data_IF_845166232990
#
_entry.id   IF_845166232990
#
_cell.length_a   1.000
_cell.length_b   1.000
_cell.length_c   1.000
_cell.angle_alpha   90.00
_cell.angle_beta   90.00
_cell.angle_gamma   90.00
#
_symmetry.space_group_name_H-M   'P 1'
#
loop_
_entity.id
_entity.type
_entity.pdbx_description
1 polymer ?
#
# COMPACT_ATOMS: atom_id res chain seq x y z
N UNK A 1 12.36 -32.60 0.50
CA UNK A 1 11.34 -32.30 -0.37
C UNK A 1 11.83 -30.34 0.24
N UNK A 2 11.62 -29.56 -0.28
CA UNK A 2 11.01 -28.94 -1.68
C UNK A 2 12.35 -28.15 -2.44
N UNK A 3 12.93 -28.50 -3.60
CA UNK A 3 13.46 -26.62 -4.09
C UNK A 3 13.18 -27.02 -5.01
N UNK A 4 12.15 -26.65 -5.94
CA UNK A 4 11.24 -26.43 -7.03
C UNK A 4 10.82 -24.65 -7.45
N UNK A 5 11.52 -24.29 -7.31
CA UNK A 5 11.85 -22.56 -7.63
C UNK A 5 12.95 -21.83 -8.58
N UNK A 6 13.62 -22.24 -9.12
CA UNK A 6 14.30 -22.31 -10.11
C UNK A 6 14.57 -22.86 -11.47
N UNK A 7 12.86 -22.11 -11.97
CA UNK A 7 13.11 -21.91 -13.84
C UNK A 7 13.09 -20.55 -14.05
N UNK A 8 14.00 -19.84 -14.20
CA UNK A 8 14.76 -18.83 -15.04
C UNK A 8 16.22 -18.56 -14.26
N UNK A 9 16.99 -17.78 -15.02
CA UNK A 9 18.29 -17.32 -14.92
C UNK A 9 18.42 -16.22 -14.21
N UNK A 10 18.90 -16.51 -12.74
CA UNK A 10 19.00 -15.07 -11.72
C UNK A 10 19.26 -14.02 -12.07
N UNK A 11 18.63 -13.15 -13.11
CA UNK A 11 18.75 -11.83 -13.18
C UNK A 11 18.71 -11.37 -11.75
N UNK A 12 19.43 -10.43 -11.50
CA UNK A 12 19.10 -9.36 -10.34
C UNK A 12 17.92 -8.17 -10.55
N UNK A 13 17.21 -8.99 -10.98
CA UNK A 13 15.89 -8.03 -10.82
C UNK A 13 15.95 -6.44 -11.27
N UNK A 14 17.18 -5.79 -11.44
CA UNK A 14 17.75 -5.14 -11.61
C UNK A 14 17.69 -4.56 -13.00
N UNK A 15 18.40 -5.07 -14.22
CA UNK A 15 18.16 -5.29 -15.43
C UNK A 15 17.03 -5.70 -15.99
N UNK A 16 16.33 -4.33 -16.13
CA UNK A 16 15.70 -3.78 -17.64
C UNK A 16 15.06 -2.36 -17.60
N UNK A 17 14.96 -1.90 -17.90
CA UNK A 17 14.51 -0.41 -18.43
C UNK A 17 12.83 -0.74 -18.73
N UNK A 18 11.84 -0.49 -18.37
CA UNK A 18 10.12 -0.78 -18.75
C UNK A 18 10.42 -0.72 -20.14
N UNK A 19 10.30 -2.34 -21.18
CA UNK A 19 9.83 -1.98 -22.60
C UNK A 19 9.22 -0.84 -22.96
N UNK A 20 9.40 -0.50 -24.16
CA UNK A 20 7.90 0.00 -25.22
C UNK A 20 6.63 -0.51 -24.71
N UNK A 21 5.85 0.54 -23.98
CA UNK A 21 4.21 -0.38 -23.38
C UNK A 21 3.22 -0.19 -24.72
N UNK A 22 2.66 -1.23 -24.85
CA UNK A 22 1.90 -1.03 -26.08
C UNK A 22 0.35 -0.85 -25.10
N UNK A 23 -0.42 -0.16 -25.41
CA UNK A 23 -1.39 0.51 -24.45
C UNK A 23 -2.57 0.65 -26.03
N UNK A 24 -3.69 0.34 -25.22
CA UNK A 24 -4.95 0.50 -25.75
C UNK A 24 -5.12 1.71 -26.05
N UNK A 25 -5.35 2.61 -27.17
CA UNK A 25 -5.94 3.73 -27.43
C UNK A 25 -7.35 4.37 -26.95
N UNK A 26 -7.60 5.33 -26.37
CA UNK A 26 -9.06 5.65 -25.88
C UNK A 26 -9.90 6.33 -27.10
N UNK A 27 -8.81 6.45 -28.16
CA UNK A 27 -9.51 7.67 -29.50
C UNK A 27 -9.84 6.95 -30.60
N UNK A 28 -9.03 5.44 -30.74
CA UNK A 28 -9.36 4.91 -31.95
C UNK A 28 -9.28 3.25 -31.82
N UNK A 29 -10.86 3.00 -31.08
CA UNK A 29 -11.67 1.55 -31.69
C UNK A 29 -10.06 0.88 -31.42
N UNK A 30 -9.60 0.57 -30.02
CA UNK A 30 -8.78 -0.68 -29.37
C UNK A 30 -7.44 -0.60 -30.65
N UNK A 31 -6.65 0.03 -31.36
CA UNK A 31 -5.56 0.08 -31.88
C UNK A 31 -4.65 1.11 -30.74
N UNK A 32 -3.36 -0.33 -30.69
CA UNK A 32 -2.06 -0.24 -29.75
C UNK A 32 -1.79 1.10 -29.87
N UNK A 33 -1.50 1.71 -29.08
CA UNK A 33 -0.19 2.95 -29.12
C UNK A 33 1.06 2.26 -28.57
N UNK A 34 2.23 2.42 -29.15
CA UNK A 34 3.05 2.11 -27.98
C UNK A 34 4.13 3.30 -27.61
N UNK A 35 4.27 3.69 -26.69
CA UNK A 35 4.67 4.10 -25.74
C UNK A 35 6.26 3.95 -24.97
N UNK A 36 6.93 4.60 -25.76
CA UNK A 36 8.71 4.75 -25.49
C UNK A 36 9.38 5.23 -24.27
N UNK A 37 8.74 6.42 -24.08
CA UNK A 37 9.14 7.68 -22.93
C UNK A 37 9.11 6.91 -21.72
N UNK A 38 9.72 7.83 -20.51
CA UNK A 38 9.71 7.26 -19.64
C UNK A 38 8.65 7.74 -18.89
N UNK A 39 8.56 9.08 -18.94
CA UNK A 39 7.06 9.94 -18.65
C UNK A 39 5.71 9.08 -19.10
N UNK A 40 5.91 8.57 -20.53
CA UNK A 40 4.64 8.27 -20.99
C UNK A 40 4.46 6.95 -20.69
N UNK A 41 5.34 5.96 -20.20
CA UNK A 41 5.19 4.62 -19.75
C UNK A 41 4.87 4.57 -18.35
N UNK A 42 5.33 5.98 -17.27
CA UNK A 42 4.78 6.04 -16.43
C UNK A 42 3.33 6.90 -16.34
N UNK A 43 3.06 7.47 -16.98
CA UNK A 43 1.69 8.17 -17.08
C UNK A 43 0.85 6.83 -17.40
N UNK A 44 0.88 6.41 -18.22
CA UNK A 44 0.30 4.91 -19.02
C UNK A 44 -0.01 3.95 -17.48
N UNK A 45 0.93 3.46 -16.85
CA UNK A 45 1.09 2.58 -15.71
C UNK A 45 0.00 2.93 -14.61
N UNK A 46 0.62 4.55 -13.84
CA UNK A 46 -0.18 5.74 -13.49
C UNK A 46 -1.92 5.10 -13.56
N UNK A 47 -2.29 5.74 -14.83
CA UNK A 47 -3.65 5.37 -15.11
C UNK A 47 -4.35 4.00 -14.82
N UNK A 48 -3.61 3.16 -15.31
CA UNK A 48 -3.96 1.61 -14.91
C UNK A 48 -4.42 1.23 -13.37
N UNK A 49 -3.23 1.80 -12.89
CA UNK A 49 -3.10 1.47 -11.16
C UNK A 49 -3.78 2.28 -10.44
N UNK A 50 -4.13 3.32 -10.92
CA UNK A 50 -4.91 4.16 -10.13
C UNK A 50 -5.83 4.42 -10.78
N UNK A 51 -7.24 3.95 -11.26
CA UNK A 51 -8.29 4.15 -12.08
C UNK A 51 -9.31 4.93 -11.54
N UNK A 52 -9.94 6.05 -12.49
CA UNK A 52 -10.79 6.80 -11.61
C UNK A 52 -12.11 5.85 -10.66
N UNK A 53 -12.43 6.72 -9.72
CA UNK A 53 -13.64 6.25 -8.57
C UNK A 53 -14.40 6.62 -9.72
N UNK A 54 -15.69 5.97 -10.18
CA UNK A 54 -16.94 5.89 -10.19
C UNK A 54 -17.64 6.83 -10.10
N UNK A 55 -18.23 7.37 -11.18
CA UNK A 55 -18.86 8.61 -10.89
C UNK A 55 -20.65 8.45 -9.68
N UNK A 56 -21.15 7.12 -9.93
CA UNK A 56 -22.28 6.79 -9.30
C UNK A 56 -21.43 5.82 -8.36
N UNK A 57 -22.48 6.40 -7.06
CA UNK A 57 -22.27 4.88 -5.80
C UNK A 57 -23.53 4.16 -6.15
N UNK A 58 -22.93 2.87 -5.99
CA UNK A 58 -23.84 1.62 -5.73
C UNK A 58 -24.32 1.67 -4.61
N UNK A 59 -24.50 2.21 -3.33
CA UNK A 59 -24.72 2.15 -2.44
C UNK A 59 -26.55 3.00 -2.41
N UNK A 60 -27.57 2.46 -2.02
CA UNK A 60 -28.90 3.34 -2.26
C UNK A 60 -28.27 4.76 -1.31
N UNK A 61 -29.12 5.63 -1.63
CA UNK A 61 -29.18 6.85 -0.85
C UNK A 61 -30.02 6.66 0.44
N UNK A 62 -30.70 6.12 0.47
CA UNK A 62 -31.74 5.85 1.13
C UNK A 62 -31.75 4.69 2.31
N UNK A 63 -30.04 4.14 2.10
CA UNK A 63 -29.72 3.15 2.61
C UNK A 63 -29.47 3.29 4.50
N UNK A 64 -30.67 2.88 5.38
CA UNK A 64 -30.20 2.92 6.87
C UNK A 64 -28.85 1.80 7.43
N UNK A 65 -28.03 2.77 7.82
CA UNK A 65 -26.77 1.68 8.41
C UNK A 65 -27.57 1.45 9.86
N UNK A 66 -26.69 0.01 10.08
CA UNK A 66 -27.11 0.11 11.92
C UNK A 66 -25.87 1.14 12.69
N UNK A 67 -26.71 0.84 13.87
CA UNK A 67 -25.86 2.26 14.85
C UNK A 67 -23.77 1.69 14.61
N UNK A 68 -23.20 2.72 14.67
CA UNK A 68 -21.89 2.67 14.43
C UNK A 68 -21.25 2.12 15.76
N UNK A 69 -20.47 0.98 15.83
CA UNK A 69 -19.47 0.64 16.48
C UNK A 69 -18.97 1.37 17.57
N UNK A 70 -18.46 1.29 18.75
CA UNK A 70 -17.54 1.95 19.50
C UNK A 70 -16.40 2.38 19.10
N UNK A 71 -16.13 3.68 19.11
CA UNK A 71 -14.97 3.88 19.07
C UNK A 71 -13.72 3.10 19.58
N UNK A 72 -12.89 2.78 18.81
CA UNK A 72 -11.48 1.84 19.81
C UNK A 72 -10.90 2.35 20.64
N UNK A 73 -10.39 2.12 21.84
CA UNK A 73 -9.38 2.38 22.64
C UNK A 73 -8.05 3.42 21.99
N UNK A 74 -7.68 4.85 22.58
CA UNK A 74 -6.95 5.01 22.54
C UNK A 74 -5.21 4.33 22.44
N UNK A 75 -4.56 4.31 20.79
CA UNK A 75 -3.47 4.22 20.86
C UNK A 75 -2.47 3.63 22.15
N UNK A 76 -2.06 2.51 22.32
CA UNK A 76 -1.43 2.23 23.57
C UNK A 76 0.47 1.77 23.06
N UNK A 77 1.32 2.38 24.22
CA UNK A 77 2.97 2.20 23.92
C UNK A 77 2.87 0.65 23.32
N UNK A 78 2.45 -0.63 24.17
CA UNK A 78 2.68 -1.74 23.45
C UNK A 78 2.00 -2.17 22.34
N UNK A 79 0.63 -1.34 21.69
CA UNK A 79 0.70 -1.58 20.24
C UNK A 79 1.94 -1.03 19.42
N UNK A 80 2.34 0.01 19.63
CA UNK A 80 3.48 0.25 19.05
C UNK A 80 4.28 -0.30 18.98
N UNK A 81 4.94 -1.04 20.32
CA UNK A 81 6.29 -1.31 20.05
C UNK A 81 6.04 -2.72 19.23
N UNK A 82 4.73 -3.45 19.30
CA UNK A 82 4.77 -5.04 18.95
C UNK A 82 4.59 -4.16 17.20
N UNK A 83 4.18 -2.93 16.88
CA UNK A 83 4.60 -3.37 15.39
C UNK A 83 5.52 -3.00 14.88
N UNK A 84 6.47 -1.96 15.88
CA UNK A 84 8.06 -1.74 15.41
C UNK A 84 8.30 -2.92 15.07
N UNK A 85 8.51 -4.07 16.27
CA UNK A 85 9.37 -5.10 16.26
C UNK A 85 8.95 -5.90 15.06
N UNK A 86 7.94 -6.23 14.37
CA UNK A 86 7.58 -6.83 13.77
C UNK A 86 8.24 -6.39 11.98
N UNK A 87 8.57 -5.14 12.14
CA UNK A 87 9.27 -4.30 10.59
C UNK A 87 10.15 -5.33 10.31
N UNK A 88 10.30 -5.66 8.79
CA UNK A 88 11.77 -5.98 8.79
C UNK A 88 12.99 -4.67 8.16
N UNK A 89 13.89 -4.90 8.80
CA UNK A 89 14.72 -3.84 9.51
C UNK A 89 15.01 -2.89 8.22
N UNK A 90 15.48 -3.47 7.28
CA UNK A 90 16.13 -3.11 6.01
C UNK A 90 15.08 -3.07 4.57
N UNK A 91 14.25 -2.96 5.00
CA UNK A 91 13.11 -2.75 3.57
C UNK A 91 13.60 -1.33 3.42
N UNK A 92 12.90 -0.91 2.18
CA UNK A 92 13.34 0.37 1.18
C UNK A 92 11.92 1.43 2.41
N UNK A 93 12.73 2.89 2.43
CA UNK A 93 11.81 3.51 2.97
C UNK A 93 11.23 4.27 1.96
N UNK A 94 10.33 5.19 2.78
CA UNK A 94 9.30 5.99 2.13
C UNK A 94 10.36 7.21 1.52
N UNK A 95 9.51 8.54 0.88
CA UNK A 95 9.76 9.84 0.78
C UNK A 95 10.53 10.23 1.91
N UNK A 96 10.95 9.91 2.95
CA UNK A 96 11.56 10.25 4.62
C UNK A 96 12.55 9.99 4.78
N UNK A 97 12.95 8.77 3.63
CA UNK A 97 14.21 8.13 3.76
C UNK A 97 14.50 7.66 4.95
N UNK A 98 13.30 7.15 6.14
CA UNK A 98 13.77 6.64 7.83
C UNK A 98 13.84 5.25 7.62
N UNK A 99 14.62 4.77 7.48
CA UNK A 99 14.48 3.09 7.56
C UNK A 99 14.10 2.75 8.41
N UNK A 100 13.10 1.30 8.40
CA UNK A 100 12.90 0.69 9.80
C UNK A 100 13.33 0.57 11.14
N UNK A 101 14.99 0.41 10.59
CA UNK A 101 16.07 -0.11 11.61
C UNK A 101 15.92 0.88 12.65
N UNK A 102 15.85 2.14 12.17
CA UNK A 102 15.78 3.86 13.26
C UNK A 102 14.98 3.48 14.15
N UNK A 103 13.67 3.21 13.65
CA UNK A 103 12.91 3.00 14.73
C UNK A 103 12.74 2.02 16.02
N UNK A 104 13.13 0.33 14.98
CA UNK A 104 13.85 -0.62 15.88
C UNK A 104 14.70 0.05 17.32
N UNK A 105 16.05 0.57 16.79
CA UNK A 105 17.16 0.90 17.68
C UNK A 105 16.99 1.90 18.63
N UNK A 106 15.94 2.69 18.00
CA UNK A 106 15.74 4.38 19.00
C UNK A 106 14.32 4.27 19.54
N UNK A 107 13.74 2.67 19.66
CA UNK A 107 12.47 2.92 20.18
C UNK A 107 12.38 3.18 21.25
N UNK A 108 13.58 3.00 22.33
CA UNK A 108 13.06 3.89 23.68
C UNK A 108 13.27 4.97 24.00
N UNK A 109 13.99 5.89 23.09
CA UNK A 109 13.46 7.36 23.13
C UNK A 109 12.25 7.77 22.78
N UNK A 110 12.22 7.02 21.45
CA UNK A 110 11.08 7.29 20.48
C UNK A 110 9.47 7.10 20.99
N UNK A 111 9.65 6.08 22.09
CA UNK A 111 7.83 5.79 22.21
C UNK A 111 6.78 6.55 22.85
N UNK A 112 7.91 7.44 23.99
CA UNK A 112 6.68 8.51 24.08
C UNK A 112 6.03 9.23 23.54
N UNK A 113 7.26 9.92 22.14
CA UNK A 113 6.45 10.42 21.52
C UNK A 113 6.16 10.11 20.02
N UNK A 114 5.99 9.13 19.82
CA UNK A 114 5.08 8.50 19.18
C UNK A 114 3.81 8.33 19.64
N UNK A 115 3.23 7.83 20.90
CA UNK A 115 2.28 7.50 21.70
C UNK A 115 1.64 9.30 21.70
N UNK A 116 2.05 10.10 22.04
CA UNK A 116 1.66 11.87 22.31
C UNK A 116 1.40 12.06 20.68
N UNK A 117 2.34 11.47 19.51
CA UNK A 117 2.50 11.83 18.45
C UNK A 117 0.61 11.09 17.34
N UNK A 118 0.39 9.49 17.80
CA UNK A 118 -0.38 8.81 17.23
C UNK A 118 -1.78 9.35 17.94
N UNK A 119 -1.79 9.84 19.25
CA UNK A 119 -3.00 9.94 19.89
C UNK A 119 -3.65 11.27 19.03
N UNK A 120 -2.64 12.08 19.19
CA UNK A 120 -2.72 13.15 18.66
C UNK A 120 -3.53 13.33 17.63
N UNK A 121 -3.06 12.74 16.34
CA UNK A 121 -3.49 12.72 15.34
C UNK A 121 -5.49 12.76 15.40
N UNK A 122 -5.89 11.53 16.14
CA UNK A 122 -7.35 11.22 16.27
C UNK A 122 -7.84 12.27 16.86
N UNK A 123 -6.91 13.05 18.39
CA UNK A 123 -8.06 13.74 19.19
C UNK A 123 -8.37 15.33 18.50
N UNK A 124 -6.86 15.55 17.56
CA UNK A 124 -6.75 16.73 16.86
C UNK A 124 -7.34 16.89 15.80
N UNK A 125 -7.98 15.63 15.14
CA UNK A 125 -8.56 14.84 13.78
C UNK A 125 -7.48 15.93 12.86
N UNK A 126 -6.23 15.38 13.00
CA UNK A 126 -5.13 16.23 11.72
C UNK A 126 -4.00 14.92 11.49
N UNK A 127 -3.44 14.96 10.01
CA UNK A 127 -2.71 14.58 9.41
C UNK A 127 -1.63 15.17 8.99
N UNK A 128 -0.61 15.03 9.22
CA UNK A 128 0.66 15.55 8.29
C UNK A 128 0.82 15.49 7.20
N UNK A 129 0.62 16.33 6.24
CA UNK A 129 0.47 16.52 4.65
C UNK A 129 1.62 15.63 4.33
N UNK A 130 2.59 15.49 4.41
CA UNK A 130 3.82 15.06 4.06
C UNK A 130 3.94 13.08 3.96
N UNK A 131 2.75 12.91 4.85
CA UNK A 131 2.74 11.69 5.52
C UNK A 131 1.32 11.08 4.57
N UNK A 132 1.07 12.29 3.49
CA UNK A 132 0.17 11.23 2.61
C UNK A 132 0.57 10.94 1.52
N UNK A 133 2.18 11.54 1.63
CA UNK A 133 2.68 11.21 0.36
C UNK A 133 3.50 9.94 0.24
N UNK A 134 3.33 9.05 -1.06
CA UNK A 134 4.61 7.82 -1.35
C UNK A 134 4.65 7.78 -2.47
N UNK A 135 6.60 7.36 -2.54
CA UNK A 135 6.73 6.58 -3.93
C UNK A 135 6.18 5.52 -4.35
N UNK A 136 5.72 5.70 -5.29
CA UNK A 136 5.15 4.23 -6.27
C UNK A 136 6.30 3.62 -6.97
N UNK A 137 6.84 1.99 -6.67
CA UNK A 137 7.69 1.73 -7.40
C UNK A 137 6.92 0.54 -8.24
N UNK A 138 6.97 0.35 -9.05
CA UNK A 138 6.64 -0.51 -10.36
C UNK A 138 7.51 -1.95 -10.84
N UNK A 139 6.92 -2.50 -10.34
CA UNK A 139 7.79 -4.07 -10.22
C UNK A 139 6.79 -4.76 -11.93
N UNK A 140 7.91 -5.60 -12.11
CA UNK A 140 7.20 -6.87 -12.97
C UNK A 140 6.78 -7.57 -12.11
N UNK A 141 5.36 -8.11 -12.60
CA UNK A 141 4.26 -9.20 -12.26
C UNK A 141 5.71 -10.94 -12.62
N UNK A 142 5.73 -11.55 -11.84
CA UNK A 142 6.58 -12.60 -12.25
C UNK A 142 5.73 -13.94 -13.33
N UNK A 143 6.12 -14.76 -14.01
CA UNK A 143 5.68 -15.32 -15.27
C UNK A 143 4.71 -14.58 -16.16
N UNK A 144 5.35 -13.43 -16.49
CA UNK A 144 4.23 -12.87 -17.47
C UNK A 144 5.01 -12.98 -18.44
N UNK A 145 3.92 -13.42 -19.62
CA UNK A 145 4.40 -13.90 -20.84
C UNK A 145 4.76 -12.48 -21.94
N UNK A 146 4.72 -11.75 -21.50
CA UNK A 146 4.96 -10.18 -22.47
C UNK A 146 5.19 -8.60 -21.21
N UNK A 147 6.14 -8.30 -21.32
CA UNK A 147 6.24 -7.01 -20.27
C UNK A 147 6.02 -5.96 -21.58
N UNK A 148 5.84 -5.94 -22.56
CA UNK A 148 5.29 -4.86 -23.05
C UNK A 148 3.78 -4.67 -22.82
N UNK A 149 3.03 -5.35 -21.87
CA UNK A 149 1.69 -5.17 -21.52
C UNK A 149 1.79 -4.35 -20.33
N UNK A 150 1.03 -3.35 -20.13
CA UNK A 150 1.08 -2.86 -18.38
C UNK A 150 0.35 -3.38 -17.60
N UNK A 151 -0.60 -4.26 -17.80
CA UNK A 151 -1.28 -5.54 -16.84
C UNK A 151 0.16 -6.26 -16.56
N UNK A 152 1.29 -6.39 -17.06
CA UNK A 152 2.50 -7.44 -16.62
C UNK A 152 3.14 -6.45 -15.41
N UNK A 153 2.85 -5.75 -15.09
CA UNK A 153 3.30 -4.87 -13.70
C UNK A 153 2.55 -4.75 -12.36
N UNK A 154 3.01 -4.60 -11.61
CA UNK A 154 2.49 -4.05 -10.23
C UNK A 154 2.52 -3.14 -8.96
N UNK A 155 1.75 -1.89 -8.70
CA UNK A 155 2.67 -0.89 -8.23
C UNK A 155 2.69 -1.38 -6.99
N UNK A 156 4.30 -1.14 -5.86
CA UNK A 156 4.10 -0.87 -4.53
C UNK A 156 4.24 0.47 -4.01
N UNK A 157 3.65 0.77 -2.72
CA UNK A 157 3.51 2.30 -2.22
C UNK A 157 4.70 2.56 -1.85
N UNK A 158 5.52 2.96 -1.49
CA UNK A 158 6.99 3.23 -0.22
C UNK A 158 6.04 4.54 0.58
N UNK A 159 5.45 4.40 1.45
CA UNK A 159 5.15 4.75 2.45
C UNK A 159 6.41 5.30 3.58
N UNK A 160 6.26 6.61 3.97
CA UNK A 160 7.30 6.85 5.38
C UNK A 160 6.65 5.86 5.85
N UNK A 161 7.81 5.79 7.30
CA UNK A 161 8.34 4.84 8.26
C UNK A 161 7.45 4.98 9.21
N UNK A 162 6.99 5.90 9.72
CA UNK A 162 6.33 6.79 11.11
C UNK A 162 4.51 6.34 10.69
N UNK A 163 4.10 6.98 9.70
CA UNK A 163 2.60 6.85 9.17
C UNK A 163 2.26 5.37 8.87
N UNK A 164 3.40 4.35 8.43
CA UNK A 164 3.48 3.01 8.33
C UNK A 164 2.90 2.48 9.27
N UNK A 165 3.84 2.50 10.52
CA UNK A 165 3.53 2.04 11.94
C UNK A 165 2.07 2.70 12.16
N UNK A 166 1.28 3.79 12.31
CA UNK A 166 0.42 4.11 12.41
C UNK A 166 -0.86 3.46 11.85
N UNK A 167 -0.81 3.25 10.22
CA UNK A 167 -1.58 2.81 9.58
C UNK A 167 -1.82 0.88 10.13
N UNK A 168 -0.70 0.13 10.53
CA UNK A 168 -0.80 -1.07 10.59
C UNK A 168 -1.40 -0.88 12.31
N UNK A 169 -1.25 -0.11 12.92
CA UNK A 169 -1.93 -0.36 14.29
C UNK A 169 -3.43 0.22 14.17
N UNK A 170 -4.15 1.11 13.35
CA UNK A 170 -4.92 1.35 12.48
C UNK A 170 -5.84 0.09 11.98
N UNK A 171 -5.24 -0.90 11.02
CA UNK A 171 -5.35 -1.97 10.34
C UNK A 171 -5.53 -2.94 11.43
N UNK A 172 -5.03 -3.39 12.33
CA UNK A 172 -4.99 -4.22 13.59
C UNK A 172 -6.25 -3.99 14.38
N UNK A 173 -6.47 -2.49 14.71
CA UNK A 173 -7.59 -2.15 15.48
C UNK A 173 -9.04 -2.62 14.67
N UNK A 174 -8.93 -2.07 13.42
CA UNK A 174 -10.33 -2.32 12.21
C UNK A 174 -10.58 -3.80 12.10
N UNK A 175 -9.09 -4.83 11.90
CA UNK A 175 -9.45 -6.07 11.80
C UNK A 175 -10.10 -6.68 13.18
N UNK A 176 -9.78 -6.50 14.24
CA UNK A 176 -9.87 -6.78 15.28
C UNK A 176 -11.47 -6.92 15.60
N UNK A 177 -11.90 -5.18 15.94
CA UNK A 177 -13.83 -4.93 15.50
C UNK A 177 -14.40 -5.77 14.51
N UNK A 178 -13.95 -5.50 12.97
CA UNK A 178 -14.63 -6.18 12.31
C UNK A 178 -14.78 -7.75 12.41
N UNK A 179 -13.72 -8.67 13.40
CA UNK A 179 -13.61 -10.14 13.42
C UNK A 179 -14.79 -10.24 14.22
N UNK A 180 -14.59 -9.42 15.47
CA UNK A 180 -15.31 -9.56 16.64
C UNK A 180 -17.03 -9.70 16.67
N UNK A 181 -17.36 -8.52 15.65
CA UNK A 181 -18.49 -8.53 14.94
C UNK A 181 -19.21 -9.01 13.93
N UNK A 182 -18.50 -9.87 13.79
CA UNK A 182 -19.01 -10.93 12.16
C UNK A 182 -19.49 -9.89 11.32
N UNK A 183 -18.44 -8.81 11.00
CA UNK A 183 -18.58 -7.76 9.98
C UNK A 183 -18.30 -8.44 8.22
N UNK A 184 -17.83 -9.42 8.57
CA UNK A 184 -16.90 -9.58 6.88
C UNK A 184 -17.77 -11.31 6.98
N UNK A 185 -18.65 -11.27 5.29
CA UNK A 185 -18.94 -12.21 4.67
C UNK A 185 -17.85 -13.93 5.02
N UNK A 186 -18.55 -14.70 5.21
CA UNK A 186 -18.16 -16.12 5.49
C UNK A 186 -16.75 -16.46 4.23
N UNK A 187 -17.63 -15.85 3.34
CA UNK A 187 -16.72 -16.73 1.47
C UNK A 187 -15.67 -15.37 1.72
N UNK A 188 -15.35 -14.46 2.76
CA UNK A 188 -13.76 -13.46 2.36
C UNK A 188 -13.13 -14.30 3.08
N UNK A 189 -12.02 -14.85 2.18
CA UNK A 189 -10.37 -15.41 2.60
C UNK A 189 -9.64 -14.95 2.93
N UNK A 190 -9.61 -13.27 2.61
CA UNK A 190 -8.63 -12.47 3.17
C UNK A 190 -8.42 -11.50 2.32
N UNK A 191 -7.49 -10.19 2.83
CA UNK A 191 -7.45 -8.93 2.49
C UNK A 191 -5.94 -8.32 3.22
#
# INVERSE_FOLDING_TARGET
>A
MTNRYLREPTGDGGKSRVPTLKVASEDTNGLLREVNTNEGKARALAHLFFPKKPDVSRVPENYEYPEPLPQPPPITPEQIIRQIKRLSPFKTCGPDEIPNVVLQKCLGQLLDHLVHLFRGVFMLRTYFQGWREFTTAVLRKPSKPCYEVPKAYRPIALLCTIPKVLTAIVAEDIAHLVEKNTLLPDTHFGG
#
